data_IF_330073089224
#
_entry.id   IF_330073089224
#
_cell.length_a   1.000
_cell.length_b   1.000
_cell.length_c   1.000
_cell.angle_alpha   90.00
_cell.angle_beta   90.00
_cell.angle_gamma   90.00
#
_symmetry.space_group_name_H-M   'P 1'
#
loop_
_entity.id
_entity.type
_entity.pdbx_description
1 polymer ?
#
# COMPACT_ATOMS: atom_id res chain seq x y z
N UNK A 1 98.27 -8.35 -6.52
CA UNK A 1 99.03 -7.04 -7.35
C UNK A 1 98.17 -5.82 -6.46
N UNK A 2 98.48 -5.30 -5.33
CA UNK A 2 99.41 -4.23 -5.02
C UNK A 2 98.68 -2.57 -5.79
N UNK A 3 98.52 -1.78 -4.86
CA UNK A 3 97.74 -1.04 -4.71
C UNK A 3 98.01 0.23 -5.18
N UNK A 4 97.30 1.64 -5.25
CA UNK A 4 98.00 2.84 -4.94
C UNK A 4 96.81 3.80 -4.26
N UNK A 5 97.06 4.64 -3.66
CA UNK A 5 96.41 5.39 -2.82
C UNK A 5 95.97 6.98 -3.14
N UNK A 6 95.34 7.88 -2.07
CA UNK A 6 94.79 8.76 -1.82
C UNK A 6 95.84 9.80 -2.74
N UNK A 7 95.31 11.48 -2.01
CA UNK A 7 94.77 11.66 -1.17
C UNK A 7 93.50 12.89 -0.63
N UNK A 8 93.70 13.18 0.90
CA UNK A 8 92.78 14.22 0.69
C UNK A 8 92.91 15.54 0.88
N UNK A 9 91.55 16.20 0.44
CA UNK A 9 91.50 17.72 0.95
C UNK A 9 90.89 18.67 1.67
N UNK A 10 91.30 18.67 2.71
CA UNK A 10 90.44 20.10 4.26
C UNK A 10 89.99 20.63 3.17
N UNK A 11 88.45 21.27 3.83
CA UNK A 11 88.05 22.37 3.94
C UNK A 11 86.97 23.04 4.37
N UNK A 12 86.78 23.43 5.92
CA UNK A 12 86.25 24.15 6.76
C UNK A 12 84.79 24.15 7.03
N UNK A 13 84.34 23.90 8.10
CA UNK A 13 82.83 24.55 8.86
C UNK A 13 82.67 25.87 8.58
N UNK A 14 81.04 25.87 8.17
CA UNK A 14 80.73 26.65 8.52
C UNK A 14 78.88 26.36 9.43
N UNK A 15 78.74 26.77 10.78
CA UNK A 15 77.92 26.17 10.96
C UNK A 15 76.15 26.57 10.78
N UNK A 16 75.38 26.26 11.16
CA UNK A 16 74.12 26.76 10.70
C UNK A 16 73.67 25.65 11.09
N UNK A 17 72.77 26.34 12.38
CA UNK A 17 71.54 25.86 13.23
C UNK A 17 70.30 26.14 12.55
N UNK A 18 69.80 25.01 12.02
CA UNK A 18 68.57 24.54 11.44
C UNK A 18 67.46 23.95 12.24
N UNK A 19 66.36 24.66 12.81
CA UNK A 19 65.60 24.18 13.69
C UNK A 19 64.71 23.16 12.86
N UNK A 20 64.71 22.26 13.34
CA UNK A 20 63.57 21.26 13.02
C UNK A 20 62.20 21.40 13.90
N UNK A 21 61.34 22.14 12.89
CA UNK A 21 59.97 22.32 13.01
C UNK A 21 58.83 21.32 12.98
N UNK A 22 58.95 20.54 14.03
CA UNK A 22 57.93 19.20 14.02
C UNK A 22 56.28 19.62 12.95
N UNK A 23 56.24 20.25 11.99
CA UNK A 23 54.67 19.86 11.45
C UNK A 23 54.18 18.95 12.01
N UNK A 24 53.65 18.41 13.24
CA UNK A 24 52.22 17.83 13.64
C UNK A 24 51.40 17.60 12.70
N UNK A 25 51.53 16.73 11.86
CA UNK A 25 50.31 15.89 10.52
C UNK A 25 49.41 16.31 11.75
N UNK A 26 48.20 16.71 11.65
CA UNK A 26 47.03 15.97 12.92
C UNK A 26 45.91 15.70 11.47
N UNK A 27 45.76 14.20 11.86
CA UNK A 27 44.89 13.54 10.67
C UNK A 27 44.08 14.31 10.24
N UNK A 28 43.83 14.22 9.31
CA UNK A 28 43.14 14.83 8.35
C UNK A 28 41.58 14.22 8.97
N UNK A 29 40.81 14.21 9.53
CA UNK A 29 39.62 13.40 9.88
C UNK A 29 38.95 13.98 8.44
N UNK A 30 38.77 12.54 7.53
CA UNK A 30 37.79 12.83 6.50
C UNK A 30 36.64 12.74 7.00
N UNK A 31 36.18 14.15 6.71
CA UNK A 31 34.55 14.11 6.80
C UNK A 31 34.11 13.71 5.42
N UNK A 32 33.72 11.71 6.38
CA UNK A 32 32.42 11.38 5.13
C UNK A 32 31.51 12.10 4.81
N UNK A 33 31.78 12.86 3.80
CA UNK A 33 30.29 13.55 3.32
C UNK A 33 29.58 12.56 2.94
N UNK A 34 28.75 12.02 3.71
CA UNK A 34 27.20 11.44 4.01
C UNK A 34 26.83 11.79 2.71
N UNK A 35 26.83 11.28 1.35
CA UNK A 35 25.80 11.30 0.65
C UNK A 35 24.67 11.59 0.46
N UNK A 36 23.90 12.57 0.12
CA UNK A 36 22.58 12.59 0.54
C UNK A 36 21.79 10.93 -0.04
N UNK A 37 20.95 10.31 1.27
CA UNK A 37 20.28 9.33 0.98
C UNK A 37 19.74 9.06 -0.14
N UNK A 38 19.53 7.91 -0.92
CA UNK A 38 18.33 7.76 -2.25
C UNK A 38 17.27 7.60 -1.67
N UNK A 39 16.34 8.66 -2.46
CA UNK A 39 15.35 8.86 -2.53
C UNK A 39 13.88 7.36 -2.11
N UNK A 40 13.57 7.01 -1.23
CA UNK A 40 12.48 6.06 -1.24
C UNK A 40 11.27 6.26 -0.68
N UNK A 41 10.96 7.18 -1.22
CA UNK A 41 9.30 7.91 -1.74
C UNK A 41 9.26 7.43 -3.17
N UNK A 42 8.29 7.20 -3.47
CA UNK A 42 7.80 6.50 -5.40
C UNK A 42 5.95 7.41 -5.31
N UNK A 43 5.79 7.67 -6.11
CA UNK A 43 4.70 8.22 -6.69
C UNK A 43 4.49 10.03 -6.40
N UNK A 44 3.70 10.48 -6.25
CA UNK A 44 3.37 12.12 -5.78
C UNK A 44 1.72 11.60 -5.37
N UNK A 45 0.95 12.71 -4.24
CA UNK A 45 0.35 12.63 -3.99
C UNK A 45 -0.60 14.02 -4.48
N UNK A 46 -1.99 13.28 -5.24
CA UNK A 46 -2.54 13.74 -6.56
C UNK A 46 -4.28 13.98 -5.89
N UNK A 47 -4.93 14.83 -6.52
CA UNK A 47 -6.07 15.14 -5.44
C UNK A 47 -7.24 14.82 -7.10
N UNK A 48 -8.30 15.03 -6.54
CA UNK A 48 -9.66 14.41 -7.46
C UNK A 48 -11.00 15.33 -7.15
N UNK A 49 -11.49 16.49 -8.26
CA UNK A 49 -12.71 16.94 -7.69
C UNK A 49 -13.78 16.50 -8.08
N UNK A 50 -14.75 15.67 -7.41
CA UNK A 50 -15.62 14.76 -7.33
C UNK A 50 -16.70 15.21 -8.55
N UNK A 51 -17.44 15.07 -9.46
CA UNK A 51 -18.62 15.13 -9.98
C UNK A 51 -19.97 15.27 -9.98
N UNK A 52 -20.18 14.05 -8.65
CA UNK A 52 -21.26 13.98 -8.23
C UNK A 52 -22.32 12.69 -8.60
N UNK A 53 -21.62 11.92 -9.64
CA UNK A 53 -21.43 10.79 -10.61
C UNK A 53 -20.90 9.18 -10.21
N UNK A 54 -19.45 9.82 -10.12
CA UNK A 54 -18.61 8.40 -9.43
C UNK A 54 -18.64 7.82 -8.15
N UNK A 55 -18.65 7.00 -7.98
CA UNK A 55 -18.12 6.83 -6.11
C UNK A 55 -16.89 6.82 -6.24
N UNK A 56 -16.36 6.66 -5.04
CA UNK A 56 -14.91 6.42 -4.77
C UNK A 56 -14.59 5.08 -4.97
N UNK A 57 -15.13 4.47 -5.33
CA UNK A 57 -14.54 2.94 -5.27
C UNK A 57 -14.35 3.07 -6.78
N UNK A 58 -15.02 3.74 -7.65
CA UNK A 58 -14.72 3.90 -9.38
C UNK A 58 -13.18 4.62 -9.31
N UNK A 59 -13.27 5.99 -8.49
CA UNK A 59 -11.88 6.27 -8.51
C UNK A 59 -10.31 5.73 -7.62
N UNK A 60 -11.22 4.59 -6.82
CA UNK A 60 -9.90 4.19 -6.03
C UNK A 60 -9.26 2.89 -7.42
N UNK A 61 -10.14 2.55 -8.13
CA UNK A 61 -10.03 1.51 -8.73
C UNK A 61 -9.37 1.82 -10.06
N UNK A 62 -9.93 3.08 -10.66
CA UNK A 62 -8.87 3.73 -11.64
C UNK A 62 -7.84 4.26 -11.51
N UNK A 63 -7.35 4.79 -10.09
CA UNK A 63 -6.15 5.22 -9.51
C UNK A 63 -5.32 4.44 -9.01
N UNK A 64 -5.50 3.01 -9.41
CA UNK A 64 -5.16 2.08 -8.76
C UNK A 64 -5.41 1.91 -7.25
N UNK A 65 -5.67 2.73 -6.27
CA UNK A 65 -6.25 3.02 -5.06
C UNK A 65 -7.09 1.83 -4.41
N UNK A 66 -6.74 1.13 -3.01
CA UNK A 66 -7.71 0.57 -2.26
C UNK A 66 -8.87 1.49 -1.74
N UNK A 67 -10.00 0.71 -1.22
CA UNK A 67 -11.02 1.70 -0.80
C UNK A 67 -10.80 2.23 0.60
N UNK A 68 -10.22 0.97 1.40
CA UNK A 68 -10.00 2.01 2.55
C UNK A 68 -9.00 2.93 2.85
N UNK A 69 -7.56 2.34 1.95
CA UNK A 69 -6.53 3.44 1.59
C UNK A 69 -7.23 4.89 1.68
N UNK A 70 -7.76 4.47 0.38
CA UNK A 70 -8.56 6.50 -0.22
C UNK A 70 -9.60 6.94 1.54
N UNK A 71 -10.33 5.89 1.60
CA UNK A 71 -10.97 6.21 3.05
C UNK A 71 -10.36 7.20 4.05
N UNK A 72 -8.93 5.79 4.40
CA UNK A 72 -8.30 6.85 5.51
C UNK A 72 -7.70 8.07 4.94
N UNK A 73 -7.32 8.63 3.54
CA UNK A 73 -6.86 9.50 2.76
C UNK A 73 -7.53 10.77 3.59
N UNK A 74 -8.69 10.51 3.55
CA UNK A 74 -10.19 11.45 3.27
C UNK A 74 -11.47 10.89 4.30
N UNK A 75 -11.04 11.47 5.30
CA UNK A 75 -12.25 10.85 6.40
C UNK A 75 -13.44 11.27 6.87
N UNK A 76 -14.45 10.75 6.98
CA UNK A 76 -15.97 11.34 6.73
C UNK A 76 -16.36 11.34 5.56
N UNK A 77 -15.54 10.86 4.47
CA UNK A 77 -16.40 11.18 3.02
C UNK A 77 -17.13 9.87 2.83
N UNK A 78 -18.76 9.87 2.77
CA UNK A 78 -19.34 8.40 1.99
C UNK A 78 -18.62 8.46 0.34
N UNK A 79 -18.02 6.52 0.29
CA UNK A 79 -17.27 6.22 -0.25
C UNK A 79 -18.41 6.25 -1.64
N UNK A 80 -19.49 5.89 -1.36
CA UNK A 80 -20.78 5.95 -2.29
C UNK A 80 -21.89 6.75 -2.89
N UNK A 81 -21.50 8.05 -2.40
CA UNK A 81 -22.23 9.34 -2.12
C UNK A 81 -21.26 10.03 -1.75
N UNK A 82 -19.84 10.39 -2.39
CA UNK A 82 -18.52 11.64 -2.08
C UNK A 82 -19.38 13.23 -2.45
N UNK A 83 -20.47 13.21 -2.83
CA UNK A 83 -20.89 14.91 -3.13
C UNK A 83 -20.31 15.28 -4.59
N UNK A 84 -20.93 16.64 -4.63
CA UNK A 84 -20.02 17.36 -6.18
C UNK A 84 -19.15 18.16 -5.29
N UNK A 85 -18.43 18.55 -6.08
CA UNK A 85 -17.35 19.31 -6.24
C UNK A 85 -16.68 19.15 -4.51
N UNK A 86 -16.24 17.76 -3.89
CA UNK A 86 -15.60 17.69 -3.49
C UNK A 86 -13.72 17.66 -3.52
N UNK A 87 -13.25 17.91 -3.24
CA UNK A 87 -11.68 18.16 -3.02
C UNK A 87 -11.36 16.58 -2.37
N UNK A 88 -10.73 15.17 -3.47
CA UNK A 88 -10.51 14.31 -2.30
C UNK A 88 -9.16 14.46 -2.56
N UNK A 89 -8.73 13.98 -1.24
CA UNK A 89 -6.86 13.44 -1.87
C UNK A 89 -6.85 11.88 -2.25
N UNK A 90 -5.85 11.77 -3.34
CA UNK A 90 -5.27 10.76 -3.63
C UNK A 90 -4.41 10.12 -3.29
N UNK A 91 -4.57 9.19 -2.37
CA UNK A 91 -2.78 8.84 -1.64
C UNK A 91 -1.95 7.98 -2.39
N UNK A 92 -1.57 8.56 -3.69
CA UNK A 92 -0.71 8.20 -5.27
C UNK A 92 0.67 8.08 -4.46
N UNK A 93 1.46 8.95 -3.65
CA UNK A 93 2.64 8.80 -3.22
C UNK A 93 2.49 7.50 -1.88
N UNK A 94 4.05 6.69 -1.98
CA UNK A 94 4.39 5.85 -0.70
C UNK A 94 5.90 5.77 -0.64
N UNK A 95 5.54 5.95 0.96
CA UNK A 95 7.25 5.42 1.29
C UNK A 95 7.46 3.94 1.11
N UNK A 96 8.45 2.99 0.41
CA UNK A 96 9.00 2.19 0.43
C UNK A 96 8.94 1.37 1.70
N UNK A 97 8.59 -0.33 1.98
CA UNK A 97 8.92 -0.85 3.20
C UNK A 97 10.13 -0.89 3.61
N UNK A 98 10.55 -1.41 4.63
CA UNK A 98 11.60 -1.81 5.33
C UNK A 98 11.95 -3.12 4.30
N UNK A 99 12.56 -3.41 3.39
CA UNK A 99 12.58 -4.75 2.84
C UNK A 99 13.58 -4.90 1.76
N UNK A 100 14.07 -6.39 1.37
CA UNK A 100 15.11 -6.51 0.63
C UNK A 100 14.72 -5.59 -0.93
N UNK A 101 15.20 -4.52 -1.25
CA UNK A 101 14.73 -3.54 -2.98
C UNK A 101 15.25 -4.44 -3.96
N UNK A 102 14.44 -5.53 -3.96
CA UNK A 102 14.38 -6.74 -5.57
C UNK A 102 13.23 -7.58 -5.06
N UNK A 103 12.74 -7.28 -6.62
CA UNK A 103 11.62 -8.11 -6.45
C UNK A 103 10.48 -7.61 -6.20
N UNK A 104 9.31 -8.27 -5.53
CA UNK A 104 7.86 -7.86 -4.83
C UNK A 104 8.17 -7.65 -3.21
N UNK A 105 7.38 -6.36 -2.73
CA UNK A 105 7.51 -6.22 -1.46
C UNK A 105 5.44 -5.86 -1.54
N UNK A 106 5.39 -6.96 -0.54
CA UNK A 106 3.77 -6.92 -0.07
C UNK A 106 3.81 -6.17 1.35
N UNK A 107 2.85 -4.99 1.66
CA UNK A 107 2.99 -4.49 3.00
C UNK A 107 1.52 -4.67 3.11
N UNK A 108 1.13 -5.23 4.36
CA UNK A 108 -0.18 -6.57 4.43
C UNK A 108 -0.77 -4.91 5.37
N UNK A 109 -0.09 -3.88 5.91
CA UNK A 109 -0.56 -3.04 6.79
C UNK A 109 -1.34 -1.93 6.40
N UNK A 110 -1.05 -1.64 5.14
CA UNK A 110 -1.58 -0.34 3.69
C UNK A 110 -2.20 -1.26 2.53
N UNK A 111 -2.27 -2.77 2.44
CA UNK A 111 -2.72 -3.34 1.58
C UNK A 111 -2.15 -3.01 0.07
N UNK A 112 -1.34 -2.83 -0.06
CA UNK A 112 -0.32 -2.53 -1.28
C UNK A 112 0.88 -3.23 -1.59
N UNK A 113 1.20 -3.38 -2.77
CA UNK A 113 2.16 -4.06 -3.55
C UNK A 113 3.38 -3.43 -4.34
N UNK A 114 4.71 -3.39 -3.95
CA UNK A 114 5.61 -2.91 -4.70
C UNK A 114 5.99 -3.73 -5.69
N UNK A 115 6.23 -3.56 -7.14
CA UNK A 115 7.38 -4.40 -7.78
C UNK A 115 8.71 -3.20 -7.77
N UNK A 116 9.76 -3.97 -7.52
CA UNK A 116 10.87 -2.96 -7.83
C UNK A 116 11.88 -4.14 -9.07
N UNK A 117 11.38 -3.74 -10.23
CA UNK A 117 12.40 -4.37 -11.55
C UNK A 117 14.02 -4.10 -11.31
N UNK A 118 14.40 -4.76 -11.80
CA UNK A 118 16.11 -4.15 -11.94
C UNK A 118 16.03 -3.07 -13.03
N UNK A 119 16.69 -1.38 -12.72
CA UNK A 119 17.32 -0.59 -13.37
C UNK A 119 15.85 0.28 -13.71
N UNK A 120 14.68 0.13 -13.40
CA UNK A 120 13.32 0.94 -13.82
C UNK A 120 13.10 1.48 -11.76
N UNK A 121 11.98 2.68 -12.34
CA UNK A 121 11.23 2.69 -11.33
C UNK A 121 10.20 1.81 -10.33
N UNK A 122 9.95 2.02 -9.18
CA UNK A 122 9.22 1.01 -8.63
C UNK A 122 7.74 0.95 -9.22
N UNK A 123 6.99 -0.15 -8.84
CA UNK A 123 5.80 -0.25 -9.62
C UNK A 123 5.25 -0.11 -8.15
N UNK A 124 3.62 0.11 -7.90
CA UNK A 124 2.68 -0.43 -6.88
C UNK A 124 1.73 -0.62 -7.33
N UNK A 125 0.48 -1.22 -6.68
CA UNK A 125 -0.56 -1.83 -6.83
C UNK A 125 -1.71 -1.82 -5.81
N UNK A 126 -2.20 -1.43 -5.83
CA UNK A 126 -3.37 -1.73 -4.29
C UNK A 126 -3.98 -3.34 -4.67
N UNK A 127 -3.94 -4.27 -3.31
CA UNK A 127 -4.58 -5.44 -3.34
C UNK A 127 -5.30 -5.48 -2.04
N UNK A 128 -6.26 -6.64 -2.40
CA UNK A 128 -6.52 -7.44 -1.21
C UNK A 128 -6.35 -8.44 -0.57
N UNK A 129 -6.17 -8.43 0.56
CA UNK A 129 -5.68 -9.85 1.10
C UNK A 129 -6.31 -10.61 2.54
N UNK A 130 -5.94 -11.53 2.78
CA UNK A 130 -6.40 -12.40 3.82
C UNK A 130 -7.32 -11.50 5.27
N UNK A 131 -8.54 -12.47 5.42
CA UNK A 131 -9.57 -11.67 5.95
C UNK A 131 -9.10 -12.11 7.57
N UNK A 132 -9.51 -11.73 8.50
CA UNK A 132 -9.74 -12.47 10.14
C UNK A 132 -9.90 -13.84 10.23
N UNK A 133 -9.24 -14.81 10.43
CA UNK A 133 -8.75 -15.96 10.53
C UNK A 133 -8.02 -16.69 9.29
N UNK A 134 -7.92 -15.78 8.20
CA UNK A 134 -7.28 -16.33 7.21
C UNK A 134 -6.31 -15.43 6.51
N UNK A 135 -5.20 -15.18 7.51
CA UNK A 135 -3.86 -14.34 7.16
C UNK A 135 -3.48 -14.80 6.19
N UNK A 136 -2.95 -13.74 5.43
CA UNK A 136 -1.47 -13.91 4.41
C UNK A 136 -0.52 -14.09 5.11
N UNK A 137 0.50 -14.79 4.65
CA UNK A 137 1.68 -15.12 5.67
C UNK A 137 3.00 -13.98 6.02
N UNK A 138 3.36 -14.09 6.79
CA UNK A 138 5.14 -12.53 6.24
C UNK A 138 5.95 -13.16 6.02
N UNK A 139 6.70 -12.85 5.71
CA UNK A 139 8.31 -13.52 5.97
C UNK A 139 8.35 -13.53 3.91
N UNK A 140 9.37 -14.27 3.77
CA UNK A 140 9.42 -14.66 2.46
C UNK A 140 9.72 -15.50 1.65
N UNK A 141 9.20 -15.69 0.44
CA UNK A 141 8.86 -16.45 -0.37
C UNK A 141 8.98 -16.37 -2.32
N UNK A 142 9.17 -16.96 -2.96
CA UNK A 142 9.06 -16.67 -4.55
C UNK A 142 8.20 -16.66 -5.37
N UNK A 143 7.98 -16.69 -6.79
CA UNK A 143 7.41 -16.40 -7.36
C UNK A 143 7.89 -18.05 -7.96
N UNK A 144 6.62 -19.49 -7.99
CA UNK A 144 7.17 -20.60 -8.41
C UNK A 144 6.55 -21.34 -9.95
N UNK A 145 5.66 -20.35 -10.23
CA UNK A 145 4.74 -20.29 -11.31
C UNK A 145 3.94 -19.43 -11.47
N UNK A 146 3.33 -19.79 -12.79
CA UNK A 146 2.52 -18.20 -13.45
C UNK A 146 1.50 -19.17 -14.34
N UNK A 147 0.53 -18.32 -14.61
CA UNK A 147 -0.65 -19.24 -14.89
C UNK A 147 -1.03 -17.94 -16.10
N UNK A 148 -1.75 -18.14 -16.76
CA UNK A 148 -2.45 -17.40 -17.67
C UNK A 148 -4.37 -18.23 -17.92
N UNK A 149 -4.97 -17.77 -17.58
CA UNK A 149 -6.59 -18.07 -17.69
C UNK A 149 -6.50 -19.36 -16.63
N UNK A 150 -6.39 -19.20 -15.49
CA UNK A 150 -5.71 -20.80 -14.53
C UNK A 150 -7.39 -21.21 -14.84
N UNK A 151 -7.56 -22.25 -14.41
CA UNK A 151 -8.79 -22.95 -13.69
C UNK A 151 -8.62 -23.15 -12.36
N UNK A 152 -10.02 -22.60 -11.88
CA UNK A 152 -9.84 -22.53 -10.03
C UNK A 152 -10.37 -23.75 -9.20
N UNK A 153 -9.86 -24.31 -8.72
CA UNK A 153 -9.67 -25.20 -7.82
C UNK A 153 -10.58 -24.80 -6.34
N UNK A 154 -11.65 -24.83 -5.63
CA UNK A 154 -11.53 -24.49 -4.24
C UNK A 154 -11.22 -25.64 -3.66
N UNK A 155 -10.73 -25.10 -2.29
CA UNK A 155 -9.70 -25.62 -1.44
C UNK A 155 -10.99 -26.24 -0.48
N UNK A 156 -10.63 -27.65 0.34
CA UNK A 156 -11.78 -28.18 0.96
C UNK A 156 -11.62 -27.20 1.92
N UNK A 157 -11.74 -26.43 2.51
CA UNK A 157 -12.01 -25.32 3.62
C UNK A 157 -12.98 -24.22 3.06
N UNK A 158 -13.04 -23.91 1.89
CA UNK A 158 -13.72 -23.24 1.27
C UNK A 158 -15.31 -23.83 0.64
N UNK A 159 -14.84 -25.21 -0.10
CA UNK A 159 -15.92 -25.76 -0.03
C UNK A 159 -16.88 -26.59 1.41
N UNK A 160 -16.15 -26.41 1.74
CA UNK A 160 -16.93 -26.90 3.86
C UNK A 160 -17.86 -25.48 4.11
N UNK A 161 -17.58 -24.42 3.78
CA UNK A 161 -17.70 -23.36 4.47
C UNK A 161 -19.23 -22.96 3.53
N UNK A 162 -19.23 -23.14 2.09
CA UNK A 162 -19.75 -23.27 0.93
C UNK A 162 -20.21 -24.41 0.46
N UNK A 163 -21.04 -25.38 0.61
CA UNK A 163 -21.15 -26.47 -0.09
C UNK A 163 -21.77 -25.91 -1.58
N UNK A 164 -22.35 -24.88 -2.00
CA UNK A 164 -22.63 -24.74 -3.16
C UNK A 164 -22.02 -24.42 -4.51
N UNK A 165 -20.35 -24.07 -4.08
CA UNK A 165 -19.46 -23.42 -4.67
C UNK A 165 -18.96 -24.86 -5.69
N UNK A 166 -18.90 -24.86 -6.93
CA UNK A 166 -18.89 -26.03 -7.67
C UNK A 166 -17.03 -26.00 -7.63
N UNK A 167 -17.46 -27.88 -7.94
CA UNK A 167 -15.80 -28.34 -7.53
C UNK A 167 -14.84 -28.00 -8.32
N UNK A 168 -14.95 -27.10 -9.58
CA UNK A 168 -14.03 -26.82 -10.19
C UNK A 168 -15.15 -25.59 -11.22
N UNK A 169 -13.98 -24.26 -11.46
CA UNK A 169 -14.30 -23.00 -12.22
C UNK A 169 -13.43 -23.23 -13.10
N UNK A 170 -13.76 -22.92 -14.71
CA UNK A 170 -12.94 -23.01 -15.79
C UNK A 170 -12.95 -21.29 -15.77
N UNK A 171 -11.68 -21.24 -17.00
CA UNK A 171 -11.28 -20.33 -16.96
C UNK A 171 -12.60 -18.84 -17.57
N UNK A 172 -12.54 -17.60 -17.28
CA UNK A 172 -13.87 -17.47 -17.72
C UNK A 172 -13.97 -16.17 -16.54
N UNK A 173 -15.12 -15.14 -17.14
CA UNK A 173 -15.70 -13.84 -16.11
C UNK A 173 -15.95 -14.90 -14.68
N UNK A 174 -16.61 -15.62 -14.50
CA UNK A 174 -16.90 -16.29 -13.58
C UNK A 174 -15.64 -16.89 -12.33
N UNK A 175 -14.54 -16.86 -13.05
CA UNK A 175 -12.80 -17.93 -12.67
C UNK A 175 -12.97 -16.53 -11.21
N UNK A 176 -13.28 -16.62 -10.08
CA UNK A 176 -12.32 -15.84 -9.08
C UNK A 176 -10.69 -15.54 -9.53
N UNK A 177 -10.49 -16.25 -9.93
CA UNK A 177 -8.58 -16.08 -10.01
C UNK A 177 -8.54 -14.80 -11.33
N UNK A 178 -9.88 -14.46 -11.85
CA UNK A 178 -9.37 -13.89 -12.58
C UNK A 178 -8.77 -14.39 -14.37
N UNK A 179 -8.11 -13.86 -14.79
CA UNK A 179 -6.95 -14.27 -16.22
C UNK A 179 -6.01 -14.26 -15.88
N UNK A 180 -5.35 -14.03 -14.33
CA UNK A 180 -3.85 -14.60 -14.13
C UNK A 180 -3.55 -14.99 -12.75
N UNK A 181 -2.92 -15.81 -12.63
CA UNK A 181 -2.33 -16.27 -11.15
C UNK A 181 -0.66 -16.59 -11.37
N UNK A 182 0.16 -15.89 -10.18
CA UNK A 182 1.19 -16.25 -9.69
C UNK A 182 1.28 -16.64 -8.40
N UNK A 183 1.81 -18.11 -8.45
CA UNK A 183 1.98 -19.04 -7.27
C UNK A 183 2.69 -18.71 -6.37
N UNK A 184 3.03 -18.41 -5.00
CA UNK A 184 3.67 -18.39 -4.20
C UNK A 184 4.46 -20.08 -3.70
N UNK A 185 5.67 -20.17 -3.00
CA UNK A 185 6.35 -21.22 -2.77
C UNK A 185 5.42 -21.54 -1.67
N UNK A 186 4.67 -20.83 -1.11
CA UNK A 186 3.97 -20.87 0.08
C UNK A 186 2.88 -21.61 -0.05
N UNK A 187 2.29 -22.76 0.22
CA UNK A 187 1.72 -24.01 -0.24
C UNK A 187 0.06 -22.94 -0.38
N UNK A 188 -0.68 -23.46 -1.41
CA UNK A 188 -2.13 -22.50 -1.42
C UNK A 188 -2.25 -21.48 -1.82
N UNK A 189 -1.26 -20.24 -2.01
CA UNK A 189 -1.11 -19.14 -1.40
C UNK A 189 -0.58 -18.08 -2.97
N UNK A 190 -1.34 -17.19 -3.59
CA UNK A 190 -0.95 -17.13 -4.93
C UNK A 190 -1.46 -15.19 -4.63
N UNK A 191 -0.84 -14.58 -5.91
CA UNK A 191 -1.38 -13.43 -5.80
C UNK A 191 -2.35 -13.47 -8.12
N UNK A 192 -3.18 -12.73 -7.78
CA UNK A 192 -4.32 -13.00 -8.77
C UNK A 192 -5.21 -12.04 -8.89
N UNK A 193 -5.72 -12.04 -10.27
CA UNK A 193 -6.81 -11.12 -11.02
C UNK A 193 -8.41 -11.71 -10.06
N UNK A 194 -9.52 -10.65 -10.30
CA UNK A 194 -10.24 -11.04 -9.70
C UNK A 194 -11.44 -10.54 -10.47
N UNK A 195 -12.72 -11.79 -10.18
CA UNK A 195 -14.04 -11.42 -10.82
C UNK A 195 -14.91 -10.57 -10.12
N UNK A 196 -14.51 -9.73 -8.45
CA UNK A 196 -14.83 -9.60 -7.62
C UNK A 196 -13.74 -7.78 -7.60
N UNK A 197 -13.28 -6.80 -8.33
CA UNK A 197 -12.54 -5.92 -7.91
C UNK A 197 -12.67 -4.98 -6.56
N UNK A 198 -13.83 -4.51 -6.16
CA UNK A 198 -14.25 -4.25 -5.12
C UNK A 198 -13.68 -4.82 -4.09
N UNK A 199 -12.85 -5.85 -4.04
CA UNK A 199 -12.50 -6.69 -3.14
C UNK A 199 -11.13 -6.23 -2.62
N UNK A 200 -10.09 -5.61 -3.46
CA UNK A 200 -9.25 -4.98 -3.70
C UNK A 200 -8.75 -3.61 -2.41
N UNK A 201 -8.29 -3.46 -1.95
CA UNK A 201 -8.11 -2.32 -0.82
C UNK A 201 -8.87 -3.05 0.19
N UNK A 202 -9.24 -4.20 0.61
CA UNK A 202 -10.18 -4.93 1.36
C UNK A 202 -9.17 -6.02 2.34
N UNK A 203 -9.58 -6.42 3.24
CA UNK A 203 -9.06 -8.03 3.87
C UNK A 203 -10.41 -9.22 3.69
N UNK A 204 -10.70 -9.70 2.41
CA UNK A 204 -11.72 -10.25 2.21
C UNK A 204 -11.31 -11.40 1.39
N UNK A 205 -9.86 -11.94 1.19
CA UNK A 205 -9.60 -13.30 1.21
C UNK A 205 -9.16 -14.18 1.79
N UNK A 206 -9.21 -15.53 1.57
CA UNK A 206 -8.22 -16.31 2.39
C UNK A 206 -7.23 -17.03 2.14
N UNK A 207 -6.13 -15.51 2.65
CA UNK A 207 -4.60 -15.00 2.41
C UNK A 207 -4.40 -15.52 1.00
N UNK A 208 -4.93 -15.43 -0.62
CA UNK A 208 -4.13 -15.24 -1.35
C UNK A 208 -4.44 -13.49 -1.70
N UNK A 209 -3.92 -13.26 -2.29
CA UNK A 209 -3.08 -11.66 -2.70
C UNK A 209 -4.09 -11.18 -3.98
N UNK A 210 -5.28 -10.20 -4.01
CA UNK A 210 -6.02 -10.18 -5.03
C UNK A 210 -5.32 -8.78 -5.58
N UNK A 211 -5.96 -8.79 -6.76
CA UNK A 211 -5.48 -7.53 -7.75
C UNK A 211 -6.21 -7.04 -8.49
N UNK A 212 -6.91 -5.93 -8.67
CA UNK A 212 -7.52 -5.55 -9.78
C UNK A 212 -6.93 -6.15 -11.15
N UNK A 213 -7.86 -6.60 -11.80
CA UNK A 213 -7.62 -7.21 -13.41
C UNK A 213 -6.81 -5.97 -14.15
N UNK A 214 -6.83 -4.83 -14.19
CA UNK A 214 -5.74 -4.55 -15.06
C UNK A 214 -4.13 -4.26 -14.29
N UNK A 215 -4.07 -4.52 -12.83
CA UNK A 215 -2.54 -4.29 -12.21
C UNK A 215 -2.44 -5.61 -12.52
N UNK A 216 -2.96 -7.12 -12.25
CA UNK A 216 -2.55 -7.97 -13.00
C UNK A 216 -2.01 -8.41 -13.73
N UNK A 217 -3.05 -7.60 -14.67
CA UNK A 217 -2.70 -8.02 -16.39
C UNK A 217 -0.87 -7.21 -16.26
N UNK A 218 -0.66 -5.70 -16.13
CA UNK A 218 0.56 -5.03 -16.18
C UNK A 218 1.50 -5.74 -15.43
N UNK A 219 1.37 -6.24 -14.36
CA UNK A 219 2.28 -7.30 -13.44
C UNK A 219 3.22 -8.29 -13.95
N UNK A 220 2.01 -8.88 -14.37
CA UNK A 220 2.22 -10.53 -14.81
C UNK A 220 3.40 -10.80 -16.25
N UNK A 221 3.36 -10.10 -17.06
CA UNK A 221 4.09 -10.36 -18.40
C UNK A 221 6.06 -10.04 -17.54
N UNK A 222 6.16 -9.19 -16.24
CA UNK A 222 7.38 -8.53 -16.05
C UNK A 222 7.84 -9.53 -14.99
N UNK A 223 7.44 -10.31 -13.90
CA UNK A 223 7.24 -10.83 -13.24
C UNK A 223 7.70 -12.31 -13.78
N UNK A 224 8.79 -12.87 -13.42
CA UNK A 224 9.36 -14.12 -13.85
C UNK A 224 9.18 -15.02 -12.26
N UNK A 225 9.35 -16.20 -12.78
CA UNK A 225 9.61 -17.75 -11.94
C UNK A 225 10.80 -17.17 -11.50
N UNK A 226 10.86 -17.44 -10.11
CA UNK A 226 11.93 -17.07 -9.02
C UNK A 226 12.08 -15.85 -8.43
N UNK A 227 10.84 -15.22 -9.51
CA UNK A 227 10.76 -13.65 -8.57
C UNK A 227 10.94 -13.62 -6.73
N UNK A 228 11.47 -12.62 -5.79
CA UNK A 228 11.55 -12.93 -4.75
C UNK A 228 10.54 -12.58 -3.88
N UNK A 229 9.27 -12.36 -3.31
CA UNK A 229 8.12 -11.49 -2.75
C UNK A 229 8.91 -11.68 -1.24
N UNK A 230 8.34 -10.51 -0.76
CA UNK A 230 8.69 -10.01 0.83
C UNK A 230 7.41 -10.09 1.12
N UNK A 231 6.70 -10.38 2.27
CA UNK A 231 5.54 -10.04 2.58
C UNK A 231 5.78 -9.10 4.57
N UNK A 232 5.21 -8.10 4.32
CA UNK A 232 5.75 -7.34 5.62
C UNK A 232 4.30 -7.31 6.41
N UNK A 233 4.48 -6.16 7.34
CA UNK A 233 3.50 -5.60 8.05
C UNK A 233 3.94 -4.33 8.52
N UNK A 234 3.99 -3.01 8.12
CA UNK A 234 4.76 -2.20 8.33
C UNK A 234 3.43 -1.03 8.37
N UNK A 235 2.87 -1.03 9.40
CA UNK A 235 1.84 0.64 9.63
C UNK A 235 2.43 1.85 9.56
N UNK A 236 3.72 2.06 9.93
CA UNK A 236 4.54 2.89 10.12
C UNK A 236 5.98 3.40 9.20
N UNK A 237 6.13 4.05 8.51
CA UNK A 237 7.56 3.97 7.65
C UNK A 237 7.61 5.14 7.38
N UNK A 238 9.27 5.11 7.32
CA UNK A 238 10.07 6.38 7.20
C UNK A 238 10.86 6.17 6.07
N UNK A 239 10.91 7.21 5.16
CA UNK A 239 11.84 7.26 4.46
C UNK A 239 12.33 8.79 3.90
N UNK A 240 13.70 8.68 2.96
CA UNK A 240 14.12 9.83 2.63
C UNK A 240 13.53 10.31 1.34
N UNK A 241 13.10 11.85 1.02
CA UNK A 241 12.80 12.08 -0.43
C UNK A 241 13.61 13.56 -0.36
N UNK A 242 14.03 13.61 -1.48
CA UNK A 242 15.17 14.91 -2.02
C UNK A 242 16.15 15.52 -0.63
N UNK A 243 16.70 14.61 0.51
CA UNK A 243 16.93 15.01 1.16
C UNK A 243 16.38 15.13 2.61
N UNK A 244 14.82 15.07 2.62
CA UNK A 244 14.00 15.90 3.97
C UNK A 244 13.56 14.16 4.20
N UNK A 245 13.44 14.09 5.77
CA UNK A 245 12.73 12.78 6.35
C UNK A 245 11.09 13.40 6.04
N UNK A 246 10.55 12.10 5.90
CA UNK A 246 8.76 11.94 5.54
C UNK A 246 8.82 10.30 6.34
N UNK A 247 7.18 10.52 7.40
CA UNK A 247 6.84 9.74 7.67
C UNK A 247 5.02 9.05 6.87
N UNK A 248 4.98 8.12 7.14
CA UNK A 248 3.50 7.40 6.89
C UNK A 248 3.09 6.58 7.51
N UNK A 249 2.24 6.80 8.01
CA UNK A 249 1.04 5.69 8.65
C UNK A 249 -0.33 5.41 8.49
N UNK A 250 -0.69 4.26 8.80
CA UNK A 250 -1.49 3.99 8.04
C UNK A 250 -2.80 3.32 9.64
N UNK A 251 -3.91 3.48 9.17
CA UNK A 251 -4.87 2.70 10.09
C UNK A 251 -4.12 1.37 10.78
N UNK A 252 -4.79 1.20 12.13
CA UNK A 252 -4.72 -0.24 12.33
C UNK A 252 -6.09 -1.13 12.12
N UNK A 253 -5.61 -2.53 12.55
CA UNK A 253 -6.79 -3.71 12.23
C UNK A 253 -8.50 -3.16 12.39
N UNK A 254 -8.67 -2.53 13.54
CA UNK A 254 -9.88 -2.14 14.22
C UNK A 254 -9.93 -0.80 13.68
N UNK A 255 -9.11 -0.24 13.24
CA UNK A 255 -9.52 1.43 12.33
C UNK A 255 -10.07 1.25 11.07
N UNK A 256 -9.34 0.02 10.36
CA UNK A 256 -9.42 -0.73 9.51
C UNK A 256 -11.28 -0.91 8.99
N UNK A 257 -11.38 -2.03 10.39
CA UNK A 257 -12.81 -2.41 10.39
C UNK A 257 -14.04 -0.94 10.37
N UNK A 258 -13.47 0.06 11.43
CA UNK A 258 -14.05 1.25 11.56
C UNK A 258 -14.28 1.74 9.76
N UNK A 259 -13.26 2.38 9.22
CA UNK A 259 -13.28 3.15 8.29
C UNK A 259 -14.41 1.99 7.00
N UNK A 260 -14.51 0.51 6.90
CA UNK A 260 -15.34 -0.16 6.38
C UNK A 260 -16.61 -0.09 6.55
N UNK A 261 -16.78 0.48 8.32
CA UNK A 261 -18.51 0.31 8.55
C UNK A 261 -18.88 1.82 8.36
N UNK A 262 -18.00 3.20 8.68
CA UNK A 262 -19.00 3.75 8.98
C UNK A 262 -17.72 5.17 8.31
N UNK A 263 -16.98 5.07 7.15
CA UNK A 263 -15.70 6.01 6.42
C UNK A 263 -15.11 6.99 7.37
N UNK A 264 -14.80 6.61 8.88
CA UNK A 264 -14.11 6.90 9.81
C UNK A 264 -13.98 6.05 10.77
N UNK A 265 -12.34 6.59 11.54
CA UNK A 265 -12.18 5.61 12.24
C UNK A 265 -12.07 7.04 14.35
N UNK A 266 -12.11 5.74 15.02
CA UNK A 266 -11.18 6.28 16.42
C UNK A 266 -9.92 7.01 16.44
N UNK A 267 -9.61 8.28 16.62
CA UNK A 267 -8.47 8.68 16.92
C UNK A 267 -7.50 8.02 18.30
N UNK A 268 -6.98 7.16 17.67
CA UNK A 268 -5.70 6.87 19.12
C UNK A 268 -4.25 7.49 19.28
N UNK A 269 -4.23 7.45 20.83
CA UNK A 269 -2.47 8.06 21.02
C UNK A 269 -1.53 7.10 20.28
N UNK A 270 -0.81 8.75 19.66
CA UNK A 270 0.54 8.56 18.81
C UNK A 270 1.05 7.29 19.39
N UNK A 271 2.02 6.08 18.77
CA UNK A 271 2.34 5.34 19.56
C UNK A 271 3.91 5.96 19.10
N UNK A 272 5.09 5.39 20.20
CA UNK A 272 6.32 5.65 20.62
C UNK A 272 7.16 5.15 19.72
N UNK A 273 7.37 5.73 18.51
CA UNK A 273 8.45 5.60 17.47
C UNK A 273 9.90 6.38 17.67
N UNK A 274 9.90 7.46 18.58
CA UNK A 274 10.95 7.97 18.28
C UNK A 274 12.47 7.52 17.97
N UNK A 275 12.63 6.45 18.91
CA UNK A 275 13.88 5.45 18.14
C UNK A 275 13.79 5.24 17.19
N UNK A 276 13.39 4.91 15.92
CA UNK A 276 12.92 4.16 14.82
C UNK A 276 12.95 5.56 14.20
N UNK A 277 12.97 7.18 14.34
CA UNK A 277 12.74 8.33 14.04
C UNK A 277 14.13 8.26 13.85
N UNK A 278 15.00 8.73 15.12
CA UNK A 278 16.47 8.84 15.43
C UNK A 278 16.95 8.34 14.82
N UNK A 279 17.02 6.73 14.77
CA UNK A 279 17.25 5.86 14.49
C UNK A 279 18.36 5.86 12.66
N UNK A 280 16.58 6.74 11.96
CA UNK A 280 16.83 6.96 10.52
C UNK A 280 17.21 7.57 10.56
N UNK A 281 17.24 9.16 11.02
CA UNK A 281 17.57 10.38 10.81
C UNK A 281 19.10 10.64 10.97
N UNK A 282 19.78 9.68 11.92
CA UNK A 282 20.94 10.20 12.39
C UNK A 282 21.72 11.31 12.53
N UNK A 283 22.06 12.03 11.56
CA UNK A 283 23.05 13.15 11.88
C UNK A 283 21.52 14.02 11.70
N UNK A 284 20.50 13.96 10.89
CA UNK A 284 19.96 15.04 10.40
C UNK A 284 18.33 14.87 12.26
N UNK A 285 18.87 14.52 12.84
CA UNK A 285 17.95 14.10 14.14
C UNK A 285 17.42 15.63 14.92
N UNK A 286 18.37 16.80 14.98
CA UNK A 286 18.06 18.05 15.26
C UNK A 286 16.99 18.78 14.63
N UNK A 287 16.51 18.04 13.35
CA UNK A 287 15.79 18.82 12.03
C UNK A 287 14.31 18.20 12.38
N UNK A 288 13.99 17.31 13.23
CA UNK A 288 12.92 16.69 13.38
C UNK A 288 11.69 17.43 14.24
N UNK A 289 10.83 17.24 13.62
CA UNK A 289 9.92 18.23 13.76
C UNK A 289 8.41 17.36 14.57
N UNK A 290 8.77 17.06 15.57
CA UNK A 290 8.26 16.06 16.62
C UNK A 290 6.60 16.45 16.82
N UNK A 291 6.00 17.74 16.65
CA UNK A 291 4.39 18.21 16.10
C UNK A 291 3.81 17.71 14.98
N UNK A 292 4.47 17.58 13.87
CA UNK A 292 4.05 17.19 12.94
C UNK A 292 4.03 15.32 12.80
N UNK A 293 5.03 15.03 13.80
CA UNK A 293 5.14 13.33 13.68
C UNK A 293 3.98 13.31 14.44
N UNK A 294 3.37 13.63 15.81
CA UNK A 294 2.85 13.55 17.10
C UNK A 294 1.34 13.44 15.93
N UNK A 295 0.92 14.73 15.24
CA UNK A 295 -0.13 14.75 14.48
C UNK A 295 -0.58 13.58 13.59
N UNK A 296 0.24 13.32 12.52
CA UNK A 296 0.55 12.26 11.27
C UNK A 296 0.42 10.81 12.20
N UNK A 297 1.09 10.33 13.22
CA UNK A 297 0.49 8.91 13.54
C UNK A 297 -0.65 8.91 14.67
N UNK A 298 -1.12 10.23 14.90
CA UNK A 298 -2.76 10.16 15.32
C UNK A 298 -3.53 10.34 13.91
N UNK A 299 -3.42 10.82 13.12
CA UNK A 299 -4.37 11.40 12.28
C UNK A 299 -4.21 9.71 11.03
N UNK A 300 -3.27 9.35 11.00
CA UNK A 300 -2.52 7.83 10.54
C UNK A 300 -3.48 8.02 8.92
N UNK A 301 -3.19 9.10 7.92
CA UNK A 301 -3.89 8.88 6.61
C UNK A 301 -3.48 8.27 5.68
N UNK A 302 -2.23 7.52 5.86
CA UNK A 302 -1.78 6.95 4.71
C UNK A 302 -0.91 7.72 3.69
N UNK A 303 -0.46 8.93 4.20
CA UNK A 303 0.40 9.98 3.56
C UNK A 303 1.82 10.52 3.65
N UNK A 304 2.74 10.35 2.44
CA UNK A 304 4.42 10.24 3.52
C UNK A 304 3.86 12.07 3.63
N UNK A 305 4.69 12.45 4.65
CA UNK A 305 4.64 13.33 5.18
C UNK A 305 5.81 14.41 5.73
N UNK A 306 6.03 14.96 5.71
CA UNK A 306 7.76 15.31 5.91
C UNK A 306 7.78 16.04 7.22
N UNK A 307 8.80 15.43 7.62
CA UNK A 307 8.73 15.56 9.36
C UNK A 307 10.32 16.15 9.76
N UNK A 308 11.28 16.87 8.66
CA UNK A 308 12.16 17.59 8.90
C UNK A 308 12.31 19.07 8.28
N UNK A 309 12.93 20.01 8.37
CA UNK A 309 12.38 21.55 8.19
C UNK A 309 11.37 21.99 8.69
N UNK A 310 11.80 23.26 9.05
CA UNK A 310 10.82 24.72 9.89
C UNK A 310 9.73 24.91 8.45
N UNK A 311 8.36 23.84 8.24
CA UNK A 311 7.40 24.43 8.16
C UNK A 311 6.66 22.89 7.44
N UNK A 312 5.44 22.87 8.04
CA UNK A 312 4.22 22.16 7.59
C UNK A 312 4.15 21.91 6.31
N UNK A 313 3.31 20.92 5.71
CA UNK A 313 2.90 20.47 4.21
C UNK A 313 2.48 21.53 3.75
N UNK A 314 3.30 23.14 3.49
CA UNK A 314 3.43 23.54 2.40
C UNK A 314 3.74 23.33 0.95
N UNK A 315 4.35 21.87 1.04
CA UNK A 315 5.10 21.87 -0.36
C UNK A 315 4.21 20.29 -0.65
N UNK A 316 3.41 20.54 -0.27
CA UNK A 316 1.85 18.91 -0.64
C UNK A 316 1.67 20.11 -2.79
N UNK A 317 2.29 19.61 -3.29
CA UNK A 317 2.19 19.65 -4.70
C UNK A 317 1.31 20.49 -5.06
N UNK A 318 1.26 21.71 -6.11
CA UNK A 318 0.18 22.38 -6.27
C UNK A 318 -1.03 21.49 -7.25
N UNK A 319 -2.08 21.94 -6.70
CA UNK A 319 -3.81 21.27 -6.47
C UNK A 319 -3.66 21.50 -8.68
N UNK A 320 -2.60 19.95 -8.81
CA UNK A 320 -2.88 19.66 -9.95
C UNK A 320 -5.01 19.28 -10.71
N UNK A 321 -5.52 19.73 -11.04
CA UNK A 321 -6.51 19.60 -10.84
C UNK A 321 -6.61 19.19 -12.19
N UNK A 322 -6.93 17.58 -12.15
CA UNK A 322 -7.15 16.65 -12.97
C UNK A 322 -7.72 17.26 -14.41
N UNK A 323 -6.61 17.13 -15.20
CA UNK A 323 -7.55 17.16 -16.31
C UNK A 323 -8.92 16.38 -16.57
N UNK A 324 -9.78 16.93 -17.47
CA UNK A 324 -10.90 16.62 -17.37
C UNK A 324 -10.54 15.15 -18.16
N UNK A 325 -10.97 13.81 -17.70
CA UNK A 325 -10.65 12.57 -18.18
C UNK A 325 -10.36 12.63 -19.39
N UNK A 326 -9.03 12.37 -19.83
CA UNK A 326 -8.63 12.15 -21.35
C UNK A 326 -9.25 10.47 -21.51
N UNK A 327 -10.48 10.22 -21.02
CA UNK A 327 -11.33 9.56 -21.79
C UNK A 327 -11.04 9.81 -23.14
N UNK A 328 -10.48 9.01 -24.04
CA UNK A 328 -10.14 8.92 -25.64
C UNK A 328 -11.62 8.59 -25.91
N UNK A 329 -12.56 9.03 -26.60
CA UNK A 329 -13.67 9.18 -26.95
C UNK A 329 -13.76 7.88 -27.46
N UNK A 330 -15.44 7.24 -26.74
CA UNK A 330 -16.05 6.46 -27.40
C UNK A 330 -16.14 4.77 -27.20
N UNK A 331 -15.49 4.60 -25.52
CA UNK A 331 -16.59 3.33 -25.18
C UNK A 331 -15.85 3.66 -23.96
N UNK A 332 -16.58 3.49 -23.04
CA UNK A 332 -16.13 3.55 -21.31
C UNK A 332 -15.33 1.71 -21.40
N UNK A 333 -14.36 1.52 -20.53
CA UNK A 333 -13.67 0.02 -20.68
C UNK A 333 -14.42 -0.98 -20.28
N UNK A 334 -14.32 -1.95 -21.21
CA UNK A 334 -15.49 -3.16 -20.92
C UNK A 334 -15.83 -3.42 -19.62
N UNK A 335 -15.12 -2.88 -18.45
CA UNK A 335 -15.23 -3.29 -17.19
C UNK A 335 -16.65 -2.28 -16.65
N UNK A 336 -17.32 -1.21 -17.22
CA UNK A 336 -18.13 -0.39 -16.63
C UNK A 336 -19.59 -0.97 -16.94
N UNK A 337 -19.19 -2.39 -17.66
CA UNK A 337 -20.94 -2.88 -17.65
C UNK A 337 -20.94 -3.67 -16.23
N UNK A 338 -20.04 -4.04 -15.61
CA UNK A 338 -19.54 -4.86 -14.49
C UNK A 338 -20.79 -4.21 -13.14
N UNK A 339 -20.86 -2.76 -13.59
CA UNK A 339 -21.43 -2.06 -12.33
C UNK A 339 -22.67 -2.27 -12.48
N UNK A 340 -23.26 -2.30 -10.83
CA UNK A 340 -25.20 -2.52 -11.24
C UNK A 340 -25.36 -0.68 -11.36
N UNK A 341 -26.59 0.18 -12.53
CA UNK A 341 -27.04 0.72 -12.37
C UNK A 341 -27.19 1.75 -11.49
N UNK A 342 -26.48 3.02 -11.44
CA UNK A 342 -27.19 3.90 -10.25
C UNK A 342 -28.34 3.41 -9.91
N UNK A 343 -28.81 3.62 -8.36
CA UNK A 343 -30.41 3.38 -8.62
C UNK A 343 -31.30 1.96 -8.78
N UNK A 344 -30.62 0.93 -8.87
CA UNK A 344 -31.09 -0.70 -9.00
C UNK A 344 -31.05 -1.90 -7.81
N UNK A 345 -32.04 -1.31 -7.02
CA UNK A 345 -32.13 -2.42 -5.87
C UNK A 345 -31.87 -3.66 -7.02
N UNK A 346 -30.54 -4.65 -6.49
CA UNK A 346 -30.90 -5.64 -6.71
C UNK A 346 -31.61 -6.61 -5.72
N UNK A 347 -32.51 -6.94 -6.35
CA UNK A 347 -33.93 -7.88 -5.39
C UNK A 347 -32.77 -9.09 -5.52
N UNK A 348 -32.50 -9.67 -4.20
CA UNK A 348 -31.49 -10.71 -3.77
C UNK A 348 -32.72 -11.85 -3.70
N UNK A 349 -34.12 -12.22 -4.13
CA UNK A 349 -35.03 -13.33 -4.00
C UNK A 349 -34.15 -14.45 -4.71
N UNK A 350 -34.14 -15.56 -4.23
CA UNK A 350 -33.83 -16.99 -5.10
C UNK A 350 -35.30 -17.06 -5.29
N UNK A 351 -35.68 -17.44 -6.55
CA UNK A 351 -36.85 -17.91 -7.11
C UNK A 351 -37.15 -19.11 -6.88
N UNK A 352 -37.42 -19.53 -5.91
CA UNK A 352 -38.16 -21.01 -5.49
C UNK A 352 -38.78 -21.52 -6.31
N UNK A 353 -38.34 -22.79 -6.82
CA UNK A 353 -39.05 -23.74 -8.15
C UNK A 353 -40.59 -24.71 -6.44
N UNK A 354 -41.34 -24.90 -7.13
CA UNK A 354 -42.65 -25.55 -6.16
C UNK A 354 -42.09 -26.99 -5.76
N UNK A 355 -41.93 -27.42 -4.82
CA UNK A 355 -41.84 -29.28 -4.25
C UNK A 355 -42.06 -28.87 -2.75
N UNK A 356 -43.01 -29.40 -2.48
CA UNK A 356 -43.77 -30.04 -1.61
C UNK A 356 -43.48 -30.55 -0.31
N UNK A 357 -43.47 -29.88 1.01
CA UNK A 357 -44.17 -30.90 2.10
C UNK A 357 -43.78 -31.81 2.95
N UNK A 358 -43.83 -31.03 4.20
CA UNK A 358 -43.48 -31.68 5.67
C UNK A 358 -42.93 -30.94 6.91
N UNK A 359 -43.33 -30.76 7.91
CA UNK A 359 -43.32 -30.14 9.10
C UNK A 359 -41.93 -30.02 9.95
N UNK A 360 -41.03 -29.37 10.02
CA UNK A 360 -39.60 -29.48 10.83
C UNK A 360 -40.10 -28.74 11.95
N UNK A 361 -39.72 -29.34 13.15
CA UNK A 361 -39.81 -28.75 14.28
C UNK A 361 -38.83 -27.84 14.68
N UNK A 362 -39.51 -26.65 15.52
CA UNK A 362 -38.95 -25.86 15.73
C UNK A 362 -37.75 -25.41 16.24
N UNK A 363 -36.38 -25.39 16.11
CA UNK A 363 -35.22 -25.15 16.47
C UNK A 363 -35.03 -23.47 17.00
N UNK A 364 -34.17 -23.31 18.07
CA UNK A 364 -34.37 -22.24 19.02
C UNK A 364 -33.47 -20.76 18.23
N UNK A 365 -33.71 -19.98 18.43
CA UNK A 365 -33.06 -19.42 17.41
C UNK A 365 -31.26 -18.96 17.93
N UNK A 366 -30.44 -19.13 16.76
CA UNK A 366 -28.85 -19.13 16.84
C UNK A 366 -28.88 -17.61 16.12
N UNK A 367 -28.21 -17.43 17.15
CA UNK A 367 -27.47 -16.08 16.97
C UNK A 367 -27.25 -15.55 15.78
N UNK A 368 -27.53 -14.38 14.89
CA UNK A 368 -27.34 -14.07 13.55
C UNK A 368 -25.07 -14.06 13.78
N UNK A 369 -24.93 -15.28 12.94
CA UNK A 369 -23.42 -15.43 12.38
C UNK A 369 -23.12 -13.53 11.50
N UNK A 370 -22.63 -13.16 12.26
CA UNK A 370 -22.20 -11.96 11.80
C UNK A 370 -21.99 -12.40 9.94
N UNK A 371 -22.86 -11.68 9.29
CA UNK A 371 -22.79 -12.18 7.82
C UNK A 371 -21.50 -11.45 7.07
N UNK A 372 -20.17 -12.35 7.09
CA UNK A 372 -19.86 -11.98 5.96
C UNK A 372 -18.72 -10.88 6.07
N UNK A 373 -18.33 -10.70 6.95
CA UNK A 373 -16.72 -9.36 6.00
C UNK A 373 -16.12 -9.97 4.76
N UNK A 374 -17.06 -9.54 3.80
CA UNK A 374 -16.16 -9.65 2.78
C UNK A 374 -16.39 -10.33 1.22
N UNK A 375 -17.94 -10.72 1.85
CA UNK A 375 -18.73 -11.13 0.64
C UNK A 375 -19.43 -9.71 0.52
N UNK A 376 -19.00 -9.41 -0.86
CA UNK A 376 -20.11 -7.37 -0.75
C UNK A 376 -21.42 -7.80 -1.25
N UNK A 377 -22.20 -7.13 -0.27
CA UNK A 377 -23.57 -6.74 -0.92
C UNK A 377 -23.55 -5.44 0.05
N UNK A 378 -24.05 -4.71 -1.15
CA UNK A 378 -24.06 -3.13 -0.55
C UNK A 378 -25.45 -3.35 -0.08
N UNK A 379 -26.05 -3.22 0.94
CA UNK A 379 -27.00 -2.92 2.03
C UNK A 379 -26.62 -1.59 2.17
N UNK A 380 -27.57 -0.31 1.37
CA UNK A 380 -27.20 1.30 1.56
C UNK A 380 -27.53 1.10 3.25
N UNK A 381 -27.16 1.16 4.24
CA UNK A 381 -27.13 1.22 5.76
C UNK A 381 -27.48 2.68 5.68
N UNK A 382 -28.19 3.15 6.06
CA UNK A 382 -28.70 4.68 6.28
C UNK A 382 -27.67 5.72 7.09
N UNK A 383 -27.36 6.39 6.54
CA UNK A 383 -26.38 7.61 7.35
C UNK A 383 -26.82 7.63 8.32
N UNK A 384 -25.71 7.22 9.32
CA UNK A 384 -25.79 7.56 11.18
C UNK A 384 -26.13 9.25 10.95
N UNK A 385 -26.78 9.70 12.15
CA UNK A 385 -27.59 10.73 12.10
C UNK A 385 -26.54 11.92 12.44
N UNK A 386 -24.93 11.56 13.07
CA UNK A 386 -24.18 12.10 12.65
C UNK A 386 -23.10 12.40 11.54
N UNK A 387 -23.13 11.52 10.40
CA UNK A 387 -22.86 11.52 9.00
C UNK A 387 -23.88 12.57 8.40
N UNK A 388 -25.50 12.35 8.64
CA UNK A 388 -26.49 13.12 8.09
C UNK A 388 -26.13 14.99 8.32
N UNK A 389 -25.62 14.95 9.78
CA UNK A 389 -25.62 16.15 10.23
C UNK A 389 -24.20 16.92 9.50
N UNK A 390 -23.33 16.44 9.49
CA UNK A 390 -22.10 16.25 8.89
C UNK A 390 -21.95 16.87 7.66
N UNK A 391 -22.75 16.11 6.53
CA UNK A 391 -22.86 16.71 5.25
C UNK A 391 -23.86 17.68 5.23
N UNK A 392 -24.71 18.26 5.85
CA UNK A 392 -25.60 19.23 5.85
C UNK A 392 -24.84 20.32 6.58
N UNK A 393 -23.63 20.51 6.93
CA UNK A 393 -22.93 21.42 7.87
C UNK A 393 -23.52 22.18 9.14
N UNK A 394 -24.68 21.10 9.91
CA UNK A 394 -25.03 21.18 11.15
C UNK A 394 -24.09 20.47 12.23
N UNK A 395 -22.92 21.54 12.50
CA UNK A 395 -22.15 21.59 14.00
C UNK A 395 -22.71 23.09 14.45
#
# INVERSE_FOLDING_TARGET
MVPVAYPLSRRRLVGGMLGLAALGAAPARAALTAGTPPDEVVGKVTYYLTDGERTLLDVARERNLGMLELSAANPGVDGWVPGKERLITLPTAHILPDAPRDGIIINLAELRLYYLPPGQPAQTFAIGVGRDGFDTPHGQTTVVRKKERPTWYPTESKRRDDPTVPAVVPPGPDNPLGEYAMYLGWPTYLMHGTNKPYGVGRRVSRGCIRMYPEGVAALFPQVKVGTRVSVVDQPIKLGWLEGELYVEAHPDLEQLDQLEDSYGFTLKPAPDISPMILAKAGAEAGRIDWSVVDTELVARRGLPVRITGSGGNADLAPVETAPPSMVASGQPPAWTSDLPPAGSTIDSRPSAAPGEGGPVEAAEPQRPVSLLRGEYAPELRPLSDRARRSALGLY
#
